data_IF_423034440683
#
_entry.id   IF_423034440683
#
_cell.length_a   1.000
_cell.length_b   1.000
_cell.length_c   1.000
_cell.angle_alpha   90.00
_cell.angle_beta   90.00
_cell.angle_gamma   90.00
#
_symmetry.space_group_name_H-M   'P 1'
#
loop_
_entity.id
_entity.type
_entity.pdbx_description
1 polymer ?
#
# COMPACT_ATOMS: atom_id res chain seq x y z
N UNK A 1 -2.41 -13.61 1.95
CA UNK A 1 -3.48 -12.78 1.91
C UNK A 1 -2.86 -11.35 3.34
N UNK A 2 -2.60 -10.55 2.96
CA UNK A 2 -1.72 -8.75 3.55
C UNK A 2 -2.04 -7.53 3.88
N UNK A 3 -3.22 -7.33 4.33
CA UNK A 3 -3.43 -5.83 4.93
C UNK A 3 -2.74 -5.93 6.10
N UNK A 4 -2.52 -4.81 6.13
CA UNK A 4 -1.02 -3.93 7.20
C UNK A 4 -1.57 -2.69 7.88
N UNK A 5 -2.14 -2.50 9.15
CA UNK A 5 -2.51 -1.71 10.04
C UNK A 5 -1.86 -1.60 11.05
N UNK A 6 -0.83 -0.47 11.43
CA UNK A 6 -0.11 -0.20 12.16
C UNK A 6 -0.47 1.01 13.64
N UNK A 7 -0.58 0.22 14.60
CA UNK A 7 -0.77 0.83 15.83
C UNK A 7 0.84 1.71 16.55
N UNK A 8 0.64 2.77 17.04
CA UNK A 8 2.49 3.28 17.79
C UNK A 8 2.29 3.14 19.11
N UNK A 9 1.00 1.90 19.39
CA UNK A 9 1.55 2.42 21.30
C UNK A 9 2.42 1.54 21.60
N UNK A 10 2.97 1.11 21.13
CA UNK A 10 4.61 0.00 21.25
C UNK A 10 5.67 0.99 22.25
N UNK A 11 5.93 2.83 21.92
CA UNK A 11 6.96 3.01 21.56
C UNK A 11 6.64 4.39 23.02
N UNK A 12 5.88 3.40 24.66
CA UNK A 12 5.76 4.44 25.49
C UNK A 12 5.81 3.80 27.20
N UNK A 13 7.10 3.52 27.58
CA UNK A 13 7.15 3.19 28.67
C UNK A 13 8.89 2.57 28.96
N UNK A 14 9.76 3.54 28.83
CA UNK A 14 10.78 3.49 30.06
C UNK A 14 11.81 4.81 29.89
N UNK A 15 10.92 5.77 31.04
CA UNK A 15 11.91 7.01 31.63
C UNK A 15 11.01 6.83 33.17
N UNK A 16 11.62 6.41 34.39
CA UNK A 16 12.17 7.10 35.29
C UNK A 16 10.86 7.19 36.26
N UNK A 17 11.09 6.31 37.44
CA UNK A 17 11.31 6.97 38.75
C UNK A 17 11.75 6.17 39.59
N UNK A 18 13.42 6.26 40.25
CA UNK A 18 13.66 6.16 41.59
C UNK A 18 12.85 7.21 42.68
N UNK A 19 12.57 6.19 43.90
CA UNK A 19 12.66 6.62 45.34
C UNK A 19 11.85 5.81 46.09
N UNK A 20 12.68 6.03 47.80
CA UNK A 20 12.92 5.52 48.52
C UNK A 20 11.83 4.87 49.50
N UNK A 21 12.50 3.93 50.77
CA UNK A 21 12.23 3.54 51.72
C UNK A 21 10.94 3.00 52.27
N UNK A 22 10.60 1.88 52.90
CA UNK A 22 11.31 1.51 54.09
C UNK A 22 10.47 0.32 54.89
N UNK A 23 10.69 -0.93 55.18
CA UNK A 23 9.95 -1.58 56.84
C UNK A 23 9.32 -3.05 56.71
N UNK A 24 9.98 -3.78 56.88
CA UNK A 24 9.41 -5.06 57.31
C UNK A 24 8.56 -5.79 57.09
N UNK A 25 8.67 -6.90 57.03
CA UNK A 25 8.24 -8.59 57.36
C UNK A 25 7.01 -9.07 57.00
N UNK A 26 7.16 -10.71 56.80
CA UNK A 26 6.38 -11.85 56.85
C UNK A 26 5.28 -12.15 55.83
N UNK A 27 5.86 -13.44 55.53
CA UNK A 27 5.40 -14.63 54.54
C UNK A 27 3.85 -14.66 54.17
N UNK A 28 3.74 -15.19 52.84
CA UNK A 28 3.61 -16.59 52.48
C UNK A 28 3.49 -16.71 51.21
N UNK A 29 3.72 -18.05 50.48
CA UNK A 29 3.06 -19.03 49.84
C UNK A 29 2.61 -18.26 48.41
N UNK A 30 2.92 -18.69 47.43
CA UNK A 30 2.23 -19.51 46.63
C UNK A 30 2.61 -19.60 45.06
N UNK A 31 3.00 -21.11 44.51
CA UNK A 31 2.48 -21.40 43.33
C UNK A 31 2.91 -21.06 41.84
N UNK A 32 4.06 -21.03 41.13
CA UNK A 32 4.09 -21.65 39.90
C UNK A 32 2.48 -22.39 39.48
N UNK A 33 2.07 -21.86 38.41
CA UNK A 33 0.69 -22.93 37.85
C UNK A 33 0.25 -22.45 36.75
N UNK A 34 0.34 -21.93 35.47
CA UNK A 34 -1.08 -22.33 34.79
C UNK A 34 -2.16 -22.32 34.21
N UNK A 35 -2.84 -21.61 33.46
CA UNK A 35 -4.30 -21.80 33.16
C UNK A 35 -5.15 -20.78 33.80
N UNK A 36 -5.82 -19.86 33.35
CA UNK A 36 -6.77 -19.89 32.73
C UNK A 36 -8.01 -18.67 32.17
N UNK A 37 -8.36 -18.88 31.15
CA UNK A 37 -9.36 -18.55 30.48
C UNK A 37 -10.24 -17.25 31.30
N UNK A 38 -11.21 -16.42 31.07
CA UNK A 38 -12.25 -16.30 31.75
C UNK A 38 -13.33 -15.04 30.73
N UNK A 39 -13.95 -16.00 30.74
CA UNK A 39 -15.63 -15.36 29.83
C UNK A 39 -16.16 -14.24 30.35
N UNK A 40 -16.66 -13.68 29.60
CA UNK A 40 -17.69 -12.61 30.18
C UNK A 40 -18.33 -12.79 28.98
N UNK A 41 -19.81 -13.28 28.92
CA UNK A 41 -21.16 -13.21 28.67
C UNK A 41 -22.37 -12.55 29.35
N UNK A 42 -22.52 -10.77 28.74
CA UNK A 42 -23.28 -10.38 29.46
C UNK A 42 -24.52 -10.18 28.56
N UNK A 43 -25.41 -10.39 28.85
CA UNK A 43 -26.79 -10.48 27.89
C UNK A 43 -27.62 -8.95 28.52
N UNK A 44 -27.91 -8.41 27.24
CA UNK A 44 -28.66 -6.81 26.45
C UNK A 44 -28.68 -6.05 27.57
N UNK A 45 -27.66 -4.49 26.62
CA UNK A 45 -28.89 -3.88 26.95
C UNK A 45 -28.14 -2.63 25.50
N UNK A 46 -29.17 -2.43 24.81
CA UNK A 46 -28.47 -1.35 23.43
C UNK A 46 -27.46 -0.63 23.90
N UNK A 47 -26.12 -0.74 23.02
CA UNK A 47 -25.78 0.80 23.06
C UNK A 47 -24.64 0.88 21.95
N UNK A 48 -25.03 1.82 21.03
CA UNK A 48 -24.43 2.11 20.01
C UNK A 48 -22.31 2.17 20.16
N UNK A 49 -22.09 1.36 19.36
CA UNK A 49 -20.15 1.42 20.10
C UNK A 49 -20.09 2.26 18.74
N UNK A 50 -19.58 3.20 19.05
CA UNK A 50 -18.64 4.23 18.00
C UNK A 50 -17.29 3.96 17.99
N UNK A 51 -17.24 2.68 17.27
CA UNK A 51 -15.56 2.13 17.13
C UNK A 51 -15.03 2.62 15.91
N UNK A 52 -14.15 3.40 17.04
CA UNK A 52 -12.97 3.74 16.50
C UNK A 52 -12.29 2.40 17.43
N UNK A 53 -12.15 1.46 16.24
CA UNK A 53 -11.21 0.62 16.89
C UNK A 53 -11.62 -0.81 17.50
N UNK A 54 -11.80 -1.74 16.70
CA UNK A 54 -11.33 -3.28 16.93
C UNK A 54 -12.25 -4.25 15.96
N UNK A 55 -10.89 -4.58 15.92
CA UNK A 55 -10.78 -6.10 15.26
C UNK A 55 -11.25 -7.04 13.53
N UNK A 56 -11.18 -7.17 12.69
CA UNK A 56 -10.53 -8.14 12.27
C UNK A 56 -9.27 -8.43 11.89
N UNK A 57 -8.22 -8.40 12.81
CA UNK A 57 -6.76 -9.10 12.09
C UNK A 57 -6.73 -10.35 11.80
N UNK A 58 -6.14 -10.26 10.63
CA UNK A 58 -5.58 -11.64 9.73
C UNK A 58 -4.22 -11.55 10.05
N UNK A 59 -4.10 -12.85 10.80
CA UNK A 59 -2.71 -12.90 11.05
C UNK A 59 -1.83 -13.75 9.67
N UNK A 60 -0.61 -12.68 9.50
CA UNK A 60 0.73 -12.98 8.40
C UNK A 60 1.74 -13.26 8.71
N UNK A 61 2.65 -14.70 8.44
CA UNK A 61 3.78 -14.65 9.54
C UNK A 61 4.62 -13.60 8.84
N UNK A 62 5.70 -13.06 9.79
CA UNK A 62 6.68 -12.01 9.70
C UNK A 62 7.59 -12.84 8.67
N UNK A 63 7.91 -12.39 7.13
CA UNK A 63 9.17 -12.09 6.64
C UNK A 63 9.53 -11.09 7.02
N UNK A 64 10.77 -10.94 7.96
CA UNK A 64 11.58 -9.67 8.23
C UNK A 64 11.17 -8.53 7.16
N UNK A 65 11.60 -8.88 5.79
CA UNK A 65 11.35 -7.71 4.78
C UNK A 65 10.08 -6.86 4.90
N UNK A 66 9.32 -7.34 4.99
CA UNK A 66 7.93 -6.50 5.03
C UNK A 66 7.88 -5.47 6.07
N UNK A 67 8.21 -5.74 7.34
CA UNK A 67 8.36 -5.00 8.06
C UNK A 67 9.42 -3.98 8.02
N UNK A 68 11.04 -3.97 7.37
CA UNK A 68 11.45 -3.16 7.38
C UNK A 68 11.17 -1.85 5.79
N UNK A 69 10.53 -2.68 4.44
CA UNK A 69 9.37 -1.92 3.83
C UNK A 69 8.10 -0.69 4.94
N UNK A 70 7.69 -1.76 5.36
CA UNK A 70 6.63 -0.68 6.06
C UNK A 70 7.27 0.52 6.80
N UNK A 71 8.38 0.28 7.84
CA UNK A 71 9.50 1.46 8.27
C UNK A 71 10.25 2.61 7.46
N UNK A 72 10.40 2.07 5.84
CA UNK A 72 10.67 2.63 5.21
C UNK A 72 9.39 3.58 4.39
N UNK A 73 8.22 2.85 4.50
CA UNK A 73 7.52 3.76 3.74
C UNK A 73 6.80 4.88 5.31
N UNK A 74 6.80 4.33 6.12
CA UNK A 74 6.34 5.01 7.28
C UNK A 74 7.04 6.68 7.49
N UNK A 75 8.99 6.00 7.02
CA UNK A 75 9.35 7.35 7.67
C UNK A 75 9.52 8.36 6.29
N UNK A 76 8.51 8.42 5.29
CA UNK A 76 8.53 9.22 4.50
C UNK A 76 6.94 10.00 4.35
N UNK A 77 6.29 9.56 5.47
CA UNK A 77 5.22 10.12 5.75
C UNK A 77 4.94 12.06 6.12
N UNK A 78 4.59 12.91 6.40
CA UNK A 78 4.43 13.88 7.09
C UNK A 78 3.78 13.63 8.42
N UNK A 79 4.21 13.99 9.52
CA UNK A 79 3.38 14.76 10.41
C UNK A 79 2.40 14.69 10.51
N UNK A 80 1.43 13.92 11.19
CA UNK A 80 -0.08 13.90 11.35
C UNK A 80 -0.89 13.20 10.13
N UNK A 81 -0.07 12.50 9.58
CA UNK A 81 -0.40 11.67 7.86
C UNK A 81 -0.77 10.11 8.59
N UNK A 82 -1.59 9.28 8.33
CA UNK A 82 -1.47 8.14 8.22
C UNK A 82 -1.76 7.14 7.20
N UNK A 83 -1.13 5.86 7.41
CA UNK A 83 -1.40 4.96 6.14
C UNK A 83 -2.38 4.04 6.25
N UNK A 84 -3.54 4.55 5.41
CA UNK A 84 -4.67 3.64 5.50
C UNK A 84 -4.43 1.94 4.71
N UNK A 85 -3.75 2.06 3.96
CA UNK A 85 -3.44 0.96 3.25
C UNK A 85 -2.35 0.53 2.62
N UNK A 86 -1.62 -0.36 2.32
CA UNK A 86 -0.47 -0.31 1.27
C UNK A 86 -0.77 -1.86 0.77
N UNK A 87 -0.19 -1.82 -1.03
CA UNK A 87 -0.17 -2.94 -0.92
C UNK A 87 1.00 -2.96 -2.54
N UNK A 88 1.45 -4.67 -1.80
CA UNK A 88 2.41 -4.36 -3.44
C UNK A 88 2.26 -4.59 -4.69
N UNK A 89 2.38 -3.94 -5.72
CA UNK A 89 2.51 -4.13 -6.96
C UNK A 89 3.43 -5.13 -7.88
N UNK A 90 2.88 -5.39 -8.76
CA UNK A 90 3.66 -6.28 -9.67
C UNK A 90 4.63 -5.47 -10.67
N UNK A 91 5.70 -5.75 -10.99
CA UNK A 91 6.71 -5.12 -12.07
C UNK A 91 6.96 -5.52 -12.97
N UNK A 92 7.06 -4.89 -13.92
CA UNK A 92 6.93 -5.66 -15.42
C UNK A 92 8.90 -6.65 -15.63
N UNK A 93 9.63 -5.55 -14.85
CA UNK A 93 11.01 -6.13 -15.05
C UNK A 93 11.45 -6.08 -13.15
N UNK A 94 11.56 -7.04 -12.89
CA UNK A 94 11.11 -7.16 -11.02
C UNK A 94 12.63 -7.16 -10.86
N UNK A 95 13.30 -6.37 -10.41
CA UNK A 95 14.98 -6.55 -9.95
C UNK A 95 14.52 -7.28 -8.18
N UNK A 96 16.26 -7.60 -8.36
CA UNK A 96 16.02 -8.11 -6.74
C UNK A 96 16.00 -6.34 -5.67
N UNK A 97 15.79 -6.69 -4.44
CA UNK A 97 15.38 -5.56 -3.40
C UNK A 97 14.87 -4.15 -4.34
N UNK A 98 14.39 -4.15 -5.13
CA UNK A 98 12.81 -3.35 -5.83
C UNK A 98 11.78 -3.74 -5.66
N UNK A 99 10.97 -2.76 -4.88
CA UNK A 99 9.90 -2.82 -4.36
C UNK A 99 8.80 -1.90 -4.79
N UNK A 100 7.25 -2.37 -5.73
CA UNK A 100 6.39 -1.17 -5.50
C UNK A 100 5.78 -1.38 -5.17
N UNK A 101 5.16 -0.18 -4.30
CA UNK A 101 4.02 -0.29 -3.16
C UNK A 101 2.89 1.01 -4.19
N UNK A 102 1.77 0.43 -3.85
CA UNK A 102 0.59 1.73 -3.89
C UNK A 102 0.08 1.73 -2.65
N UNK A 103 0.27 3.25 -1.79
CA UNK A 103 -0.25 3.41 -0.79
C UNK A 103 -1.59 4.23 -0.65
N UNK A 104 -2.25 4.52 0.88
CA UNK A 104 -3.30 5.18 0.59
C UNK A 104 -2.82 5.61 1.93
N UNK A 105 -3.06 7.24 1.59
CA UNK A 105 -2.15 8.27 2.45
C UNK A 105 -3.50 9.13 2.93
N UNK A 106 -3.99 9.62 4.54
CA UNK A 106 -5.07 10.04 4.62
C UNK A 106 -4.88 10.75 5.77
N UNK A 107 -4.87 11.95 5.79
CA UNK A 107 -4.84 13.10 6.78
C UNK A 107 -6.17 13.59 6.98
N UNK A 108 -6.37 14.21 8.82
CA UNK A 108 -7.67 14.93 8.59
C UNK A 108 -6.94 16.59 8.20
N UNK A 109 -8.09 16.96 7.41
CA UNK A 109 -7.83 18.50 6.97
C UNK A 109 -8.20 19.32 7.92
N UNK A 110 -7.89 20.69 7.21
CA UNK A 110 -7.87 21.83 7.96
C UNK A 110 -9.61 21.71 8.43
N UNK A 111 -10.80 21.53 7.84
CA UNK A 111 -11.73 21.16 7.57
C UNK A 111 -12.34 20.41 8.77
N UNK A 112 -11.82 19.84 9.24
CA UNK A 112 -12.00 18.48 10.02
C UNK A 112 -12.54 17.30 9.36
N UNK A 113 -12.31 17.32 8.44
CA UNK A 113 -12.69 15.79 7.03
C UNK A 113 -11.54 15.20 6.93
N UNK A 114 -11.95 14.19 6.57
CA UNK A 114 -10.72 13.57 5.92
C UNK A 114 -10.26 13.43 4.36
N UNK A 115 -8.91 13.69 4.04
CA UNK A 115 -8.58 14.05 2.97
C UNK A 115 -7.59 12.99 2.54
N UNK A 116 -7.61 12.27 1.32
CA UNK A 116 -6.79 10.96 1.08
C UNK A 116 -6.19 11.31 -0.39
N UNK A 117 -4.75 10.84 -0.73
CA UNK A 117 -4.24 10.20 -1.76
C UNK A 117 -3.98 8.73 -1.91
N UNK A 118 -3.42 8.98 -2.87
CA UNK A 118 -2.68 6.80 -3.38
C UNK A 118 -1.81 7.91 -3.90
N UNK A 119 -0.48 7.20 -3.33
CA UNK A 119 0.95 7.24 -3.14
C UNK A 119 1.74 5.65 -4.57
N UNK A 120 2.36 6.36 -5.40
CA UNK A 120 2.97 5.35 -5.31
C UNK A 120 4.18 5.32 -5.40
N UNK A 121 4.81 4.59 -4.19
CA UNK A 121 5.98 4.19 -3.48
C UNK A 121 7.10 3.55 -4.02
N UNK A 122 8.06 3.62 -4.27
CA UNK A 122 9.44 2.64 -5.04
C UNK A 122 10.20 2.63 -3.76
N UNK A 123 10.66 1.46 -3.54
CA UNK A 123 11.03 0.56 -2.21
C UNK A 123 12.51 -0.05 -3.26
N UNK A 124 13.75 0.67 -2.73
CA UNK A 124 15.18 0.36 -3.19
C UNK A 124 15.87 -0.22 -1.53
N UNK A 125 16.82 -1.11 -1.62
CA UNK A 125 17.94 -1.36 -0.57
C UNK A 125 17.65 -0.41 0.58
N UNK A 126 17.88 1.34 0.02
CA UNK A 126 18.86 1.87 0.38
C UNK A 126 17.49 3.62 0.90
N UNK A 127 16.11 3.36 -0.22
CA UNK A 127 15.56 4.63 0.09
C UNK A 127 14.36 4.68 -0.45
N UNK A 128 13.54 4.96 0.37
CA UNK A 128 11.60 4.88 -0.11
C UNK A 128 11.81 5.96 -1.19
N UNK A 129 11.04 5.85 -2.72
CA UNK A 129 11.18 7.35 -3.35
C UNK A 129 9.70 6.87 -3.53
N UNK A 130 9.32 8.52 -4.66
CA UNK A 130 8.30 8.87 -5.19
C UNK A 130 7.85 8.08 -6.24
N UNK A 131 6.76 7.49 -6.77
CA UNK A 131 6.73 7.45 -8.49
C UNK A 131 5.66 7.87 -8.88
N UNK A 132 4.74 7.87 -7.87
CA UNK A 132 3.05 8.23 -8.18
C UNK A 132 2.50 9.43 -7.26
N UNK A 133 1.94 10.39 -7.25
CA UNK A 133 0.79 11.24 -6.24
C UNK A 133 -0.31 11.20 -6.95
N UNK A 134 -1.10 10.83 -6.57
CA UNK A 134 -2.97 10.91 -6.89
C UNK A 134 -3.63 11.73 -6.03
N UNK A 135 -3.76 12.51 -5.82
CA UNK A 135 -5.47 13.29 -5.10
C UNK A 135 -6.29 12.35 -4.67
N UNK A 136 -7.60 12.06 -4.23
CA UNK A 136 -8.89 11.29 -4.50
C UNK A 136 -9.91 12.57 -4.23
N UNK A 137 -10.05 13.06 -5.25
CA UNK A 137 -11.48 13.84 -5.53
C UNK A 137 -12.57 13.44 -6.29
N UNK A 138 -13.40 14.25 -5.87
CA UNK A 138 -14.83 13.89 -6.17
C UNK A 138 -15.04 13.18 -7.72
N UNK A 139 -14.32 13.88 -8.49
CA UNK A 139 -14.77 12.95 -10.06
C UNK A 139 -13.76 11.73 -10.25
N UNK A 140 -12.82 11.54 -8.96
CA UNK A 140 -12.32 10.12 -9.19
C UNK A 140 -12.74 8.78 -9.72
N UNK A 141 -12.77 8.03 -10.65
CA UNK A 141 -13.76 6.53 -10.36
C UNK A 141 -12.65 5.74 -10.29
N UNK A 142 -13.26 4.20 -9.69
CA UNK A 142 -11.74 3.17 -9.94
C UNK A 142 -12.80 2.04 -10.27
N UNK A 143 -11.68 1.59 -11.71
CA UNK A 143 -12.71 0.34 -12.11
C UNK A 143 -12.06 -1.00 -12.00
N UNK A 144 -12.22 -2.20 -12.03
CA UNK A 144 -11.67 -3.43 -12.15
C UNK A 144 -10.96 -2.87 -13.51
N UNK A 145 -9.83 -3.73 -14.01
CA UNK A 145 -9.26 -3.64 -15.44
C UNK A 145 -8.51 -4.83 -15.43
N UNK A 146 -8.41 -5.90 -16.78
CA UNK A 146 -8.35 -7.43 -16.99
C UNK A 146 -7.04 -7.59 -16.78
N UNK A 147 -6.56 -8.94 -16.34
CA UNK A 147 -5.69 -9.56 -15.62
C UNK A 147 -5.85 -8.85 -14.22
N UNK A 148 -6.32 -9.23 -13.56
CA UNK A 148 -6.51 -9.04 -11.86
C UNK A 148 -5.75 -6.88 -11.32
N UNK A 149 -6.09 -6.47 -12.36
CA UNK A 149 -5.72 -5.26 -12.29
C UNK A 149 -6.67 -4.17 -11.48
N UNK A 150 -6.44 -2.67 -11.40
CA UNK A 150 -8.09 -1.59 -11.04
C UNK A 150 -6.78 -0.54 -11.68
N UNK A 151 -7.87 0.21 -12.42
CA UNK A 151 -7.57 1.33 -12.89
C UNK A 151 -8.20 2.51 -11.79
N UNK A 152 -7.52 3.70 -11.68
CA UNK A 152 -7.88 5.14 -10.72
C UNK A 152 -8.36 5.83 -12.53
N UNK A 153 -9.46 6.46 -12.83
CA UNK A 153 -9.58 7.16 -13.38
C UNK A 153 -10.18 8.58 -12.81
N UNK A 154 -9.42 9.48 -13.95
CA UNK A 154 -9.46 11.43 -13.50
C UNK A 154 -10.35 11.92 -14.48
N UNK A 155 -10.53 12.90 -14.83
CA UNK A 155 -10.72 14.07 -16.24
C UNK A 155 -9.23 14.15 -16.62
N UNK A 156 -8.47 14.12 -16.10
CA UNK A 156 -6.67 14.40 -16.57
C UNK A 156 -5.75 13.45 -16.56
N UNK A 157 -5.99 12.37 -15.91
CA UNK A 157 -5.57 11.18 -15.68
C UNK A 157 -6.02 9.65 -15.03
N UNK A 158 -5.20 8.60 -16.26
CA UNK A 158 -5.89 7.23 -15.90
C UNK A 158 -4.49 6.50 -15.20
N UNK A 159 -4.44 5.68 -14.25
CA UNK A 159 -3.40 5.19 -13.45
C UNK A 159 -3.54 3.47 -13.26
N UNK A 160 -3.28 2.36 -13.57
CA UNK A 160 -3.84 1.11 -13.74
C UNK A 160 -2.87 0.64 -12.67
N UNK A 161 -2.77 -0.04 -11.49
CA UNK A 161 -2.24 -0.91 -10.78
C UNK A 161 -2.73 -1.83 -10.90
N UNK A 162 -1.44 -3.06 -10.56
CA UNK A 162 -1.56 -4.88 -10.92
C UNK A 162 -1.06 -5.14 -9.43
N UNK A 163 -1.46 -5.25 -8.50
CA UNK A 163 -1.58 -5.97 -7.33
C UNK A 163 -1.26 -7.28 -7.17
N UNK A 164 -0.67 -8.04 -6.44
CA UNK A 164 0.75 -8.85 -6.34
C UNK A 164 -0.87 -10.17 -6.37
N UNK A 165 -1.79 -9.73 -5.59
CA UNK A 165 -3.05 -10.83 -5.30
C UNK A 165 -4.17 -10.37 -5.52
N UNK A 166 -5.50 -11.22 -5.69
CA UNK A 166 -7.08 -10.90 -5.63
C UNK A 166 -7.06 -10.55 -4.37
N UNK A 167 -6.30 -10.70 -3.58
CA UNK A 167 -6.61 -10.26 -2.03
C UNK A 167 -6.33 -8.65 -1.56
N UNK A 168 -4.88 -8.43 -2.34
CA UNK A 168 -4.41 -7.14 -2.41
C UNK A 168 -5.36 -6.11 -3.44
N UNK A 169 -5.99 -6.63 -4.46
CA UNK A 169 -6.64 -5.80 -5.39
C UNK A 169 -7.71 -5.24 -4.77
N UNK A 170 -8.47 -6.24 -3.72
CA UNK A 170 -9.90 -5.96 -3.48
C UNK A 170 -9.73 -5.23 -2.59
N UNK A 171 -8.90 -5.03 -1.73
CA UNK A 171 -8.09 -4.65 -0.54
C UNK A 171 -8.64 -2.97 -1.27
N UNK A 172 -7.36 -2.75 -1.80
CA UNK A 172 -7.11 -1.49 -2.83
C UNK A 172 -8.28 -0.65 -2.96
N UNK A 173 -9.21 -1.05 -4.39
CA UNK A 173 -10.33 -1.50 -4.92
C UNK A 173 -11.08 -0.58 -3.41
N UNK A 174 -11.45 -1.71 -2.65
CA UNK A 174 -12.68 -1.06 -1.46
C UNK A 174 -12.03 0.13 -0.95
N UNK A 175 -10.60 0.26 -0.39
CA UNK A 175 -9.84 1.52 0.22
C UNK A 175 -10.02 2.62 -1.06
N UNK A 176 -9.92 2.72 -1.64
CA UNK A 176 -9.66 3.62 -2.67
C UNK A 176 -11.53 4.07 -2.97
N UNK A 177 -12.10 2.95 -2.98
CA UNK A 177 -13.87 3.30 -3.74
C UNK A 177 -14.45 4.39 -2.07
N UNK A 178 -13.69 3.89 -1.17
CA UNK A 178 -14.13 4.38 0.38
C UNK A 178 -14.00 5.81 0.34
N UNK A 179 -12.40 6.16 0.11
CA UNK A 179 -11.99 7.81 -0.61
C UNK A 179 -12.54 8.86 -1.03
N UNK A 180 -12.92 8.01 -2.34
CA UNK A 180 -14.02 8.63 -3.38
C UNK A 180 -15.04 9.00 -2.62
N UNK A 181 -15.88 7.65 -1.91
CA UNK A 181 -17.05 8.03 -1.33
C UNK A 181 -16.90 9.81 -0.75
N UNK A 182 -16.05 10.05 0.57
CA UNK A 182 -15.96 10.58 1.20
C UNK A 182 -15.72 11.66 0.12
N UNK A 183 -14.73 11.81 -0.60
CA UNK A 183 -14.47 12.92 -1.39
C UNK A 183 -15.74 13.63 -1.97
N UNK A 184 -16.64 12.81 -2.48
CA UNK A 184 -17.97 13.10 -3.00
C UNK A 184 -18.95 13.85 -2.08
N UNK A 185 -18.81 12.78 -1.33
CA UNK A 185 -19.82 13.63 0.46
C UNK A 185 -19.50 15.25 0.78
N UNK A 186 -17.93 15.46 0.57
CA UNK A 186 -17.34 16.56 1.40
C UNK A 186 -16.96 17.41 -0.16
N UNK A 187 -17.22 17.54 -1.35
CA UNK A 187 -17.28 17.90 -2.47
C UNK A 187 -15.47 18.58 -2.94
N UNK A 188 -14.61 17.74 -2.50
CA UNK A 188 -13.33 17.73 -3.26
C UNK A 188 -13.29 17.93 -4.43
N UNK A 189 -12.27 19.24 -4.52
CA UNK A 189 -12.05 20.17 -6.30
C UNK A 189 -10.64 19.89 -6.28
N UNK A 190 -9.96 19.62 -7.19
CA UNK A 190 -8.09 19.74 -7.59
C UNK A 190 -8.02 21.39 -7.55
N UNK A 191 -9.18 21.69 -7.33
CA UNK A 191 -8.63 23.70 -7.58
C UNK A 191 -9.16 24.17 -5.81
N UNK A 192 -9.85 23.03 -5.06
CA UNK A 192 -10.55 23.66 -3.61
C UNK A 192 -9.19 23.91 -2.71
N UNK A 193 -9.91 23.98 -1.31
CA UNK A 193 -9.39 24.22 -0.21
C UNK A 193 -8.67 23.10 0.30
N UNK A 194 -8.45 21.65 0.06
CA UNK A 194 -8.42 20.81 0.56
C UNK A 194 -7.27 19.89 -0.01
N UNK A 195 -6.13 19.15 0.52
CA UNK A 195 -4.82 18.73 -0.23
C UNK A 195 -3.69 19.43 -0.30
N UNK A 196 -3.79 20.29 0.38
CA UNK A 196 -2.85 21.50 0.30
C UNK A 196 -1.21 20.67 0.70
N UNK A 197 -1.70 19.53 1.56
CA UNK A 197 -0.53 18.57 2.07
C UNK A 197 -0.06 17.85 0.94
N UNK A 198 -0.34 17.56 -0.40
CA UNK A 198 -0.02 16.77 -1.20
C UNK A 198 1.22 17.38 -1.36
N UNK A 199 1.26 18.67 -1.56
CA UNK A 199 2.11 19.17 -2.26
C UNK A 199 3.75 18.83 -1.44
N UNK A 200 3.35 18.64 -0.41
CA UNK A 200 4.78 17.59 0.55
C UNK A 200 5.07 16.36 -0.42
N UNK A 201 4.58 15.77 -0.41
CA UNK A 201 4.87 14.29 -1.25
C UNK A 201 4.92 14.59 -2.88
N UNK A 202 4.87 15.52 -3.41
CA UNK A 202 5.62 16.13 -4.62
C UNK A 202 6.84 16.38 -4.47
N UNK A 203 7.28 17.14 -3.26
CA UNK A 203 8.68 17.94 -3.23
C UNK A 203 9.32 16.80 -2.12
N UNK A 204 9.03 15.44 -2.61
CA UNK A 204 9.59 14.37 -2.41
C UNK A 204 10.81 13.62 -2.86
N UNK A 205 11.82 13.24 -2.77
CA UNK A 205 12.91 12.70 -3.66
C UNK A 205 11.96 11.62 -4.44
N UNK A 206 11.74 11.88 -5.85
CA UNK A 206 11.60 11.34 -6.82
C UNK A 206 11.85 9.78 -7.49
N UNK A 207 11.37 9.56 -7.69
CA UNK A 207 12.27 7.49 -8.29
C UNK A 207 12.75 7.71 -9.60
N UNK A 208 14.08 7.03 -9.57
CA UNK A 208 14.45 7.00 -10.58
C UNK A 208 13.74 6.97 -12.19
N UNK A 209 14.32 7.67 -13.17
CA UNK A 209 13.46 7.66 -14.14
C UNK A 209 12.97 6.34 -15.04
N UNK A 210 13.09 5.37 -14.38
CA UNK A 210 13.10 4.01 -15.12
C UNK A 210 11.66 3.45 -14.51
N UNK A 211 11.84 4.00 -13.35
CA UNK A 211 10.76 3.56 -12.04
C UNK A 211 9.98 4.41 -12.53
N UNK A 212 9.95 5.54 -12.54
CA UNK A 212 8.96 6.57 -13.28
C UNK A 212 8.03 6.06 -14.19
N UNK A 213 8.81 5.64 -15.77
CA UNK A 213 8.25 4.77 -16.70
C UNK A 213 7.14 4.28 -16.73
N UNK A 214 7.21 3.00 -15.83
CA UNK A 214 6.39 2.09 -15.55
C UNK A 214 5.09 2.70 -14.86
N UNK A 215 5.34 3.86 -14.24
CA UNK A 215 4.24 4.36 -13.10
C UNK A 215 3.76 5.52 -14.35
N UNK A 216 3.84 5.76 -15.38
CA UNK A 216 3.46 6.08 -16.64
C UNK A 216 2.95 5.15 -17.44
N UNK A 217 3.16 4.10 -17.98
CA UNK A 217 2.64 3.24 -18.59
C UNK A 217 1.40 2.85 -18.61
N UNK A 218 0.36 3.05 -19.76
CA UNK A 218 -0.85 2.40 -19.59
C UNK A 218 -0.79 1.57 -20.85
N UNK A 219 -1.60 0.56 -20.24
CA UNK A 219 -1.33 -1.11 -20.87
C UNK A 219 -1.72 -1.01 -22.76
N UNK A 220 -2.75 0.18 -22.99
CA UNK A 220 -2.79 -0.07 -23.96
C UNK A 220 -2.00 -0.17 -25.37
N UNK A 221 -0.80 0.17 -25.19
CA UNK A 221 0.14 0.26 -26.31
C UNK A 221 0.80 -0.66 -26.19
N UNK A 222 1.63 -1.87 -25.11
CA UNK A 222 1.85 -2.90 -25.16
C UNK A 222 1.30 -4.05 -25.80
N UNK A 223 0.21 -3.98 -25.92
CA UNK A 223 -0.83 -5.36 -27.04
C UNK A 223 -0.39 -5.51 -28.29
N UNK A 224 -0.65 -4.02 -28.72
CA UNK A 224 -0.50 -3.88 -30.43
C UNK A 224 0.94 -4.63 -30.72
N UNK A 225 2.14 -4.18 -29.78
CA UNK A 225 3.30 -4.39 -30.23
C UNK A 225 4.09 -5.66 -29.91
N UNK A 226 3.45 -7.09 -29.04
CA UNK A 226 3.60 -8.24 -28.63
C UNK A 226 2.98 -9.19 -29.95
N UNK A 227 2.23 -8.56 -31.23
CA UNK A 227 2.03 -9.56 -32.34
C UNK A 227 2.74 -8.82 -33.23
N UNK A 228 3.42 -8.18 -32.82
CA UNK A 228 4.60 -7.27 -34.51
C UNK A 228 5.77 -7.44 -34.13
N UNK A 229 6.01 -9.11 -33.59
CA UNK A 229 7.69 -8.88 -33.54
C UNK A 229 7.49 -9.97 -34.48
N UNK A 230 7.74 -10.22 -36.05
CA UNK A 230 8.11 -11.43 -36.98
C UNK A 230 8.92 -12.12 -36.34
N UNK A 231 8.23 -13.09 -36.12
CA UNK A 231 9.40 -15.14 -35.64
C UNK A 231 10.55 -14.52 -37.20
N UNK A 232 12.00 -14.68 -36.69
CA UNK A 232 13.08 -15.24 -38.16
C UNK A 232 12.70 -16.24 -38.55
N UNK A 233 12.38 -16.15 -39.71
CA UNK A 233 12.09 -17.27 -40.80
C UNK A 233 13.36 -17.97 -41.06
N UNK A 234 13.27 -19.00 -40.75
CA UNK A 234 14.44 -20.03 -41.32
C UNK A 234 14.49 -20.38 -42.31
N UNK A 235 15.68 -19.75 -42.81
CA UNK A 235 16.00 -19.53 -44.54
C UNK A 235 16.92 -20.70 -44.80
N UNK A 236 16.15 -22.15 -44.89
CA UNK A 236 16.74 -23.11 -44.96
C UNK A 236 16.05 -23.29 -46.76
N UNK A 237 16.47 -22.53 -48.01
CA UNK A 237 16.81 -22.76 -49.01
C UNK A 237 18.66 -22.86 -49.73
N UNK A 238 19.38 -23.56 -49.37
CA UNK A 238 20.27 -23.85 -50.52
C UNK A 238 19.81 -25.56 -51.32
N UNK A 239 19.75 -25.19 -52.61
CA UNK A 239 20.05 -26.13 -53.51
C UNK A 239 21.01 -25.74 -54.36
N UNK A 240 22.02 -27.27 -54.41
CA UNK A 240 23.20 -27.01 -54.79
C UNK A 240 22.95 -28.51 -55.20
N UNK A 241 22.01 -28.08 -56.90
CA UNK A 241 22.93 -29.59 -57.77
C UNK A 241 23.92 -29.37 -58.26
N UNK A 242 25.10 -30.65 -58.05
CA UNK A 242 26.22 -30.64 -58.95
C UNK A 242 26.27 -32.17 -59.52
N UNK A 243 25.96 -32.29 -60.82
CA UNK A 243 26.19 -33.84 -61.26
C UNK A 243 27.23 -33.89 -61.60
N UNK A 244 27.99 -35.34 -61.45
CA UNK A 244 28.77 -36.14 -62.36
C UNK A 244 29.74 -37.21 -61.95
N UNK A 245 29.26 -38.64 -62.06
CA UNK A 245 30.05 -39.44 -62.35
C UNK A 245 31.39 -40.12 -61.52
N UNK A 246 31.37 -41.37 -60.89
CA UNK A 246 32.39 -42.39 -61.26
C UNK A 246 31.77 -43.81 -60.54
#
# INVERSE_FOLDING_TARGET
MSLITIDRSLFASDVDSSHNADGSDAVDSSSRSSQSEDFLMCKATAVGLNVRSRRRSSYIRPNDDIQDHLKKILSILRFGDYLQLVVRLQSDAPRPHHHRYCCIISTTGKQGTEESTVLGVDLTDRRATIGLVLPIWQDMSVNLFGDGGFELITKDTEKQFKPVSVQALWAAFQAVNRACQVARTNDYFSRGLTHDWVSYYHNLPASDTYQIQEWLKTDDIDGFNRYSQPSPLSENATGEEYVRFS
#
